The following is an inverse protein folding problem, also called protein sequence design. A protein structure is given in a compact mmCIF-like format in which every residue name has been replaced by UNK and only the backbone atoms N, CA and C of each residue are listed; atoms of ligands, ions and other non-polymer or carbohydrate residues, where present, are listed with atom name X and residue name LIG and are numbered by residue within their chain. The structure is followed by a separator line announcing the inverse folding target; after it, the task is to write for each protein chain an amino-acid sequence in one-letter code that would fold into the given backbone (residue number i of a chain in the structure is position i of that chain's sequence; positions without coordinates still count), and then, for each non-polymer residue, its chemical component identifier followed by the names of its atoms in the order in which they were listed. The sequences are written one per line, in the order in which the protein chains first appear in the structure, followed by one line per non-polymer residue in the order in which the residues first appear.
data_IF_269109339733
#
_entry.id   IF_269109339733
#
_cell.length_a   1.000
_cell.length_b   1.000
_cell.length_c   1.000
_cell.angle_alpha   90.00
_cell.angle_beta   90.00
_cell.angle_gamma   90.00
#
_symmetry.space_group_name_H-M   'P 1'
#
loop_
_entity.id
_entity.type
_entity.pdbx_description
1 polymer ?
#
# COMPACT_ATOMS: atom_id res chain seq x y z
N UNK A 1 10.09 -6.91 4.22
CA UNK A 1 9.11 -6.92 3.69
C UNK A 1 9.30 -5.86 2.92
N UNK A 2 8.90 -5.51 1.75
CA UNK A 2 8.12 -4.29 0.79
C UNK A 2 6.74 -5.00 0.70
N UNK A 3 5.75 -3.60 0.97
CA UNK A 3 4.05 -3.81 0.72
C UNK A 3 4.01 -3.12 -0.19
N UNK A 4 4.53 -2.73 -1.23
CA UNK A 4 5.03 -1.92 -2.49
C UNK A 4 6.11 -0.99 -2.55
N UNK A 5 5.76 -1.19 -3.98
CA UNK A 5 7.16 -0.12 -4.59
C UNK A 5 7.44 1.28 -4.28
N UNK A 6 6.62 1.89 -4.04
CA UNK A 6 6.75 3.09 -3.40
C UNK A 6 7.96 3.62 -2.78
N UNK A 7 8.49 4.90 -2.91
CA UNK A 7 9.92 5.26 -2.57
C UNK A 7 9.71 5.28 -1.17
N UNK A 8 8.49 6.07 -0.56
CA UNK A 8 8.47 5.88 0.76
C UNK A 8 8.97 4.13 1.89
N UNK A 9 8.45 3.60 1.37
CA UNK A 9 8.46 1.98 1.33
C UNK A 9 9.81 1.46 1.03
N UNK A 10 10.66 2.27 -0.38
CA UNK A 10 11.84 1.09 -0.49
C UNK A 10 13.23 1.68 -0.39
N UNK A 11 12.91 2.98 -0.71
CA UNK A 11 14.62 3.55 0.38
C UNK A 11 15.18 2.88 1.71
N UNK A 12 14.26 3.24 2.72
CA UNK A 12 14.85 2.61 3.80
C UNK A 12 15.01 1.56 4.24
N UNK A 13 14.62 0.73 2.87
CA UNK A 13 14.84 -0.90 3.37
C UNK A 13 16.25 -1.47 3.40
N UNK A 14 17.49 -0.64 3.04
CA UNK A 14 18.33 -1.19 2.81
C UNK A 14 19.09 -0.14 4.70
N UNK A 15 18.74 0.44 5.54
CA UNK A 15 19.46 0.98 6.74
C UNK A 15 19.05 -0.30 7.39
N UNK A 16 17.73 -1.73 7.41
CA UNK A 16 17.73 -2.06 8.42
C UNK A 16 18.84 -3.68 8.12
N UNK A 17 20.00 -3.55 7.09
CA UNK A 17 20.87 -4.61 7.10
C UNK A 17 20.68 -5.90 6.86
N UNK A 18 19.09 -6.08 6.62
CA UNK A 18 18.44 -7.17 6.13
C UNK A 18 19.39 -8.22 5.32
N UNK A 19 19.32 -9.48 5.51
CA UNK A 19 19.88 -10.85 4.56
C UNK A 19 19.03 -10.69 3.40
N UNK A 20 17.77 -10.74 3.86
CA UNK A 20 16.67 -11.01 2.43
C UNK A 20 15.71 -9.86 2.51
N UNK A 21 15.35 -9.27 1.22
CA UNK A 21 14.39 -8.07 1.36
C UNK A 21 12.81 -8.93 0.09
N UNK A 22 12.07 -9.17 0.73
CA UNK A 22 11.29 -9.91 0.22
C UNK A 22 10.09 -8.98 -0.43
N UNK A 23 9.34 -9.04 -1.50
CA UNK A 23 8.43 -8.25 -2.49
C UNK A 23 7.79 -9.51 -3.07
N UNK A 24 6.10 -8.59 -3.38
CA UNK A 24 6.07 -9.58 -4.78
C UNK A 24 6.76 -9.51 -5.99
N UNK A 25 6.33 -10.05 -7.13
CA UNK A 25 7.39 -10.13 -8.38
C UNK A 25 6.73 -8.77 -8.96
N UNK A 26 5.21 -8.59 -9.02
CA UNK A 26 4.97 -6.93 -9.35
C UNK A 26 5.12 -5.89 -8.63
N UNK A 27 5.54 -6.05 -7.48
CA UNK A 27 6.22 -4.87 -6.72
C UNK A 27 7.47 -4.78 -7.29
N UNK A 28 8.61 -5.92 -7.67
CA UNK A 28 9.45 -6.04 -7.75
C UNK A 28 9.87 -5.18 -9.52
N UNK A 29 8.69 -5.46 -10.46
CA UNK A 29 8.28 -4.78 -11.74
C UNK A 29 8.78 -3.58 -11.71
N UNK A 30 7.38 -3.05 -10.80
CA UNK A 30 7.23 -1.84 -10.84
C UNK A 30 8.60 -0.76 -10.21
N UNK A 31 9.23 -1.35 -9.60
CA UNK A 31 10.71 -1.24 -9.26
C UNK A 31 11.23 -0.92 -10.28
N UNK A 32 11.63 -1.96 -11.32
CA UNK A 32 12.38 -1.50 -12.36
C UNK A 32 11.91 -0.48 -13.38
N UNK A 33 10.57 -0.78 -13.33
CA UNK A 33 9.59 0.47 -14.49
C UNK A 33 9.94 1.58 -13.98
N UNK A 34 9.59 2.41 -12.79
CA UNK A 34 9.10 3.39 -11.89
C UNK A 34 9.81 3.84 -10.72
N UNK A 35 10.78 2.62 -10.19
CA UNK A 35 11.53 3.14 -8.71
C UNK A 35 12.52 4.46 -9.21
N UNK A 36 13.41 4.51 -10.26
CA UNK A 36 13.95 5.77 -10.37
C UNK A 36 13.13 6.92 -10.17
N UNK A 37 12.41 6.98 -11.04
CA UNK A 37 11.38 8.54 -11.36
C UNK A 37 10.70 8.36 -9.58
N UNK A 38 10.41 7.78 -9.11
CA UNK A 38 9.92 7.66 -7.98
C UNK A 38 10.79 8.07 -7.19
N UNK A 39 11.66 8.05 -6.75
CA UNK A 39 12.77 7.95 -5.64
C UNK A 39 12.99 10.07 -6.06
N UNK A 40 13.51 9.96 -7.85
CA UNK A 40 13.69 11.46 -7.82
C UNK A 40 12.38 12.14 -7.64
N UNK A 41 11.37 12.19 -7.26
CA UNK A 41 10.24 12.93 -7.48
C UNK A 41 9.99 12.84 -5.85
N UNK A 42 10.35 11.91 -5.33
CA UNK A 42 10.07 12.07 -3.51
C UNK A 42 11.45 12.94 -3.07
N UNK A 43 12.60 12.62 -3.22
CA UNK A 43 13.49 13.43 -2.86
C UNK A 43 13.24 15.06 -3.99
N UNK A 44 13.32 15.25 -4.68
CA UNK A 44 12.53 16.80 -5.48
C UNK A 44 11.29 17.63 -4.93
N UNK A 45 10.26 16.25 -4.25
CA UNK A 45 9.47 17.23 -3.09
C UNK A 45 9.31 17.60 -2.14
N UNK A 46 10.46 16.99 -1.40
CA UNK A 46 10.79 16.45 0.16
C UNK A 46 11.97 16.51 0.69
N UNK A 47 13.29 17.49 0.00
CA UNK A 47 14.91 17.56 -0.30
C UNK A 47 14.66 17.74 1.07
N UNK A 48 14.16 18.26 2.48
CA UNK A 48 14.74 18.00 3.44
C UNK A 48 14.84 16.74 3.91
N UNK A 49 13.92 16.23 4.18
CA UNK A 49 13.73 14.75 4.42
C UNK A 49 14.94 13.60 4.08
N UNK A 50 15.54 14.26 3.00
CA UNK A 50 16.43 13.47 2.56
C UNK A 50 18.22 13.98 2.53
N UNK A 51 17.76 15.01 3.50
CA UNK A 51 19.44 15.92 3.83
C UNK A 51 20.34 15.09 4.82
N UNK A 52 21.42 14.55 4.39
CA UNK A 52 22.42 14.20 5.67
C UNK A 52 21.43 12.63 5.70
N UNK A 53 20.79 12.07 4.94
CA UNK A 53 20.46 10.42 5.25
C UNK A 53 21.13 9.61 4.55
N UNK A 54 22.51 8.45 5.21
CA UNK A 54 23.38 7.62 4.61
C UNK A 54 22.56 6.73 4.50
N UNK A 55 21.57 6.38 4.79
CA UNK A 55 20.92 5.10 4.11
C UNK A 55 20.31 5.02 3.49
N UNK A 56 19.59 6.08 2.73
CA UNK A 56 19.54 6.31 1.36
C UNK A 56 20.17 5.93 0.14
N UNK A 57 20.23 4.68 -0.55
CA UNK A 57 21.54 4.01 -1.67
C UNK A 57 21.43 5.27 -2.26
N UNK A 58 22.98 5.07 -3.32
CA UNK A 58 22.89 5.91 -4.61
C UNK A 58 21.93 5.83 -5.88
N UNK A 59 21.57 4.31 -5.63
CA UNK A 59 20.44 3.22 -6.54
C UNK A 59 19.37 3.01 -5.77
N UNK A 60 19.13 2.21 -6.43
CA UNK A 60 17.61 1.42 -5.86
C UNK A 60 17.96 0.48 -4.46
N UNK A 61 17.06 0.55 -3.90
CA UNK A 61 17.03 -0.91 -3.17
C UNK A 61 15.67 -1.73 -3.81
N UNK A 62 16.78 -3.21 -3.71
CA UNK A 62 16.35 -4.19 -4.48
C UNK A 62 15.97 -5.15 -3.66
N UNK A 63 14.55 -6.07 -4.31
CA UNK A 63 14.34 -7.31 -3.56
C UNK A 63 15.21 -7.99 -3.87
N UNK A 64 15.63 -8.96 -3.20
CA UNK A 64 16.57 -10.45 -2.90
C UNK A 64 15.41 -11.62 -3.21
N UNK A 65 14.58 -11.59 -2.78
CA UNK A 65 13.16 -12.88 -2.99
C UNK A 65 12.56 -12.37 -3.08
N UNK A 66 12.14 -12.95 -4.55
CA UNK A 66 10.20 -12.69 -4.79
C UNK A 66 9.41 -13.77 -4.76
N UNK A 67 7.77 -12.72 -4.94
CA UNK A 67 7.12 -14.52 -4.68
C UNK A 67 5.84 -14.20 -5.66
N UNK A 68 5.15 -15.02 -6.24
CA UNK A 68 3.92 -14.76 -6.36
C UNK A 68 2.61 -15.25 -5.69
N UNK A 69 1.57 -14.24 -5.31
CA UNK A 69 0.34 -14.91 -4.74
C UNK A 69 0.60 -14.77 -2.94
N UNK A 70 1.68 -15.92 -2.92
CA UNK A 70 1.33 -16.36 -1.40
C UNK A 70 2.70 -16.90 -0.92
N UNK A 71 3.60 -16.47 0.04
CA UNK A 71 4.66 -17.33 0.37
C UNK A 71 4.42 -17.25 2.00
N UNK A 72 5.02 -18.50 2.71
CA UNK A 72 4.74 -18.79 4.26
C UNK A 72 6.19 -18.35 4.73
N UNK A 73 6.67 -17.54 5.62
CA UNK A 73 7.12 -17.73 6.90
C UNK A 73 7.09 -18.31 7.81
N UNK A 74 8.17 -18.91 8.53
CA UNK A 74 8.02 -19.79 9.70
C UNK A 74 9.34 -18.65 10.92
N UNK A 75 8.48 -17.86 11.50
CA UNK A 75 9.64 -17.35 12.67
C UNK A 75 9.48 -18.46 14.37
N UNK A 76 10.09 -19.36 14.27
CA UNK A 76 10.05 -20.48 15.20
C UNK A 76 9.09 -20.97 14.69
N UNK A 77 7.57 -20.83 16.12
CA UNK A 77 6.81 -21.12 15.49
C UNK A 77 5.32 -20.16 15.03
N UNK A 78 5.72 -19.30 14.87
CA UNK A 78 5.30 -18.37 14.41
C UNK A 78 4.74 -18.50 12.92
N UNK A 79 3.41 -18.34 12.03
CA UNK A 79 3.02 -18.78 10.95
C UNK A 79 3.23 -17.14 10.45
N UNK A 80 3.08 -16.67 9.23
CA UNK A 80 3.76 -15.45 8.99
C UNK A 80 3.59 -15.69 7.25
N UNK A 81 1.95 -15.14 6.86
CA UNK A 81 1.83 -15.68 5.54
C UNK A 81 1.68 -14.13 4.60
N UNK A 82 2.85 -13.92 3.69
CA UNK A 82 2.94 -13.00 3.05
C UNK A 82 2.01 -13.30 1.67
N UNK A 83 1.40 -12.23 1.46
CA UNK A 83 -0.19 -12.59 0.97
C UNK A 83 -0.11 -11.18 -0.33
N UNK A 84 -0.47 -11.31 -1.56
CA UNK A 84 -0.79 -10.54 -2.58
C UNK A 84 -2.48 -10.87 -2.76
N UNK A 85 -3.53 -10.03 -2.26
CA UNK A 85 -4.73 -9.97 -2.30
C UNK A 85 -5.29 -9.76 -3.18
N UNK A 86 -4.90 -9.12 -4.03
CA UNK A 86 -5.20 -7.71 -5.41
C UNK A 86 -4.83 -6.88 -5.20
N UNK A 87 -5.03 -5.99 -6.20
CA UNK A 87 -4.44 -4.60 -6.61
C UNK A 87 -5.34 -3.64 -5.83
N UNK A 88 -4.93 -2.80 -5.57
CA UNK A 88 -5.23 -1.54 -4.84
C UNK A 88 -4.56 -0.29 -5.20
N UNK A 89 -3.59 -0.14 -4.20
CA UNK A 89 -3.26 1.44 -3.93
C UNK A 89 -1.96 1.42 -4.78
N UNK A 90 -1.58 -0.36 -5.13
CA UNK A 90 -0.82 -0.33 -6.25
C UNK A 90 -0.90 -1.63 -7.06
N UNK A 91 0.03 -2.29 -7.85
CA UNK A 91 0.01 -3.21 -9.22
C UNK A 91 0.22 -4.86 -8.09
N UNK A 92 0.71 -4.37 -6.85
CA UNK A 92 1.97 -5.12 -6.46
C UNK A 92 1.90 -5.14 -4.61
N UNK A 93 0.70 -4.89 -4.13
CA UNK A 93 0.10 -4.86 -2.96
C UNK A 93 0.24 -5.96 -2.29
N UNK A 94 0.90 -5.96 -0.97
CA UNK A 94 1.53 -6.87 -0.24
C UNK A 94 1.06 -6.45 1.18
N UNK A 95 0.27 -7.80 1.82
CA UNK A 95 0.42 -7.90 3.29
C UNK A 95 1.09 -8.96 4.11
N UNK A 96 0.89 -8.78 5.26
CA UNK A 96 1.41 -9.90 6.17
C UNK A 96 0.18 -10.38 7.35
N UNK A 97 0.19 -11.66 7.20
CA UNK A 97 -1.18 -12.18 7.86
C UNK A 97 -0.52 -13.01 8.99
N UNK A 98 -1.05 -13.50 10.36
CA UNK A 98 -0.68 -13.69 11.17
C UNK A 98 -1.62 -14.65 11.92
N UNK A 99 -1.87 -15.75 11.28
CA UNK A 99 -3.50 -16.49 11.09
C UNK A 99 -3.99 -16.86 12.66
N UNK A 100 -2.79 -17.52 13.44
CA UNK A 100 -2.97 -17.48 15.17
C UNK A 100 -3.65 -16.51 15.68
N UNK A 101 -2.56 -15.40 15.56
CA UNK A 101 -3.09 -14.14 16.49
C UNK A 101 -3.84 -13.21 15.44
N UNK A 102 -4.67 -13.69 14.41
CA UNK A 102 -5.64 -12.73 13.80
C UNK A 102 -5.04 -11.29 13.52
N UNK A 103 -3.86 -10.84 13.14
CA UNK A 103 -2.95 -9.66 13.03
C UNK A 103 -3.03 -9.48 11.39
N UNK A 104 -3.06 -8.40 11.52
CA UNK A 104 -3.05 -8.08 9.54
C UNK A 104 -2.31 -6.72 9.51
N UNK A 105 -1.22 -6.73 8.84
CA UNK A 105 -0.71 -5.69 7.91
C UNK A 105 -0.47 -5.49 6.56
N UNK A 106 -1.88 -4.26 6.65
CA UNK A 106 -2.06 -4.15 5.17
C UNK A 106 -1.47 -2.89 4.07
N UNK A 107 -0.27 -2.63 4.71
CA UNK A 107 0.21 -1.33 3.85
C UNK A 107 -0.64 -0.29 3.54
N UNK A 108 -0.18 -0.26 2.66
CA UNK A 108 -1.28 1.13 2.07
C UNK A 108 -2.63 0.62 1.39
N UNK A 109 -2.82 -0.68 1.53
CA UNK A 109 -4.72 -1.25 1.10
C UNK A 109 -4.93 -0.61 2.13
N UNK A 110 -5.09 -0.11 3.05
CA UNK A 110 -5.61 0.39 4.51
C UNK A 110 -5.16 1.62 4.80
N UNK A 111 -5.82 2.95 4.86
CA UNK A 111 -5.67 3.96 5.78
C UNK A 111 -6.24 4.57 6.48
N UNK A 112 -5.99 4.69 7.89
CA UNK A 112 -6.65 5.16 8.96
C UNK A 112 -6.66 6.34 9.28
N UNK A 113 -7.53 7.21 9.70
CA UNK A 113 -7.28 8.66 10.02
C UNK A 113 -6.15 9.31 9.06
N UNK A 114 -6.54 9.14 8.13
CA UNK A 114 -5.34 9.68 7.09
C UNK A 114 -6.18 9.56 5.15
N UNK A 115 -6.06 10.66 4.45
CA UNK A 115 -6.25 10.35 3.03
C UNK A 115 -5.42 9.40 2.45
N UNK A 116 -6.02 8.19 1.72
CA UNK A 116 -5.48 7.44 1.02
C UNK A 116 -4.80 8.19 -0.17
N UNK A 117 -3.43 7.55 -0.68
CA UNK A 117 -2.69 8.12 -1.56
C UNK A 117 -3.25 7.32 -3.00
N UNK A 118 -3.48 8.25 -3.99
CA UNK A 118 -4.04 7.25 -5.17
C UNK A 118 -4.00 7.68 -6.17
N UNK A 119 -2.46 7.96 -6.45
CA UNK A 119 -2.44 8.09 -7.49
C UNK A 119 -1.64 7.23 -8.92
N UNK A 120 -1.43 6.31 -8.36
CA UNK A 120 -1.13 4.66 -9.38
C UNK A 120 -2.62 3.64 -8.86
N UNK A 121 -3.51 4.19 -8.45
CA UNK A 121 -4.43 3.72 -7.75
C UNK A 121 -5.11 2.35 -8.84
N UNK A 122 -5.64 1.57 -8.48
CA UNK A 122 -6.58 0.66 -9.09
C UNK A 122 -7.97 1.13 -8.14
N UNK A 123 -8.47 2.15 -8.88
CA UNK A 123 -10.06 2.06 -8.02
C UNK A 123 -10.87 1.26 -8.27
N UNK A 124 -11.40 1.00 -9.22
CA UNK A 124 -12.37 -0.19 -9.78
C UNK A 124 -11.74 -1.86 -9.00
N UNK A 125 -10.54 -1.91 -8.87
CA UNK A 125 -10.24 -3.42 -7.94
C UNK A 125 -9.82 -2.82 -6.62
N UNK A 126 -9.54 -1.83 -6.20
CA UNK A 126 -9.77 -2.04 -4.78
C UNK A 126 -10.78 -2.80 -4.00
N UNK A 127 -11.71 -2.04 -4.03
CA UNK A 127 -13.16 -2.03 -3.24
C UNK A 127 -12.97 -3.88 -3.00
N UNK A 128 -12.91 -4.38 -4.41
CA UNK A 128 -12.38 -6.28 -3.76
C UNK A 128 -11.64 -6.39 -3.22
N UNK A 129 -10.56 -5.79 -3.50
CA UNK A 129 -9.24 -6.06 -2.67
C UNK A 129 -9.37 -6.13 -1.15
N UNK A 130 -9.96 -4.64 -0.62
CA UNK A 130 -10.52 -4.90 0.33
C UNK A 130 -11.61 -5.87 1.44
N UNK A 131 -12.18 -6.34 0.51
CA UNK A 131 -13.20 -7.44 0.47
C UNK A 131 -12.43 -8.27 0.90
N UNK A 132 -11.03 -8.77 0.07
CA UNK A 132 -9.89 -9.78 -0.08
C UNK A 132 -9.87 -9.98 1.73
N UNK A 133 -8.95 -8.91 1.84
CA UNK A 133 -8.45 -8.47 3.55
C UNK A 133 -10.03 -8.84 4.31
N UNK A 134 -11.30 -8.65 4.11
CA UNK A 134 -11.96 -8.55 5.16
C UNK A 134 -12.46 -10.01 5.50
N UNK A 135 -12.08 -11.08 4.17
CA UNK A 135 -12.33 -12.18 4.20
C UNK A 135 -11.44 -13.13 5.25
N UNK A 136 -10.38 -12.69 5.61
CA UNK A 136 -9.10 -13.23 6.31
C UNK A 136 -9.68 -12.82 7.84
N UNK A 137 -10.81 -12.13 8.09
CA UNK A 137 -11.54 -11.50 9.23
C UNK A 137 -10.59 -11.51 10.57
N UNK A 138 -9.33 -10.04 10.22
CA UNK A 138 -8.75 -9.57 10.95
C UNK A 138 -9.16 -9.13 12.49
N UNK A 139 -8.79 -9.77 13.83
CA UNK A 139 -9.06 -8.96 14.72
C UNK A 139 -8.14 -7.76 14.85
N UNK A 140 -7.15 -6.90 14.48
CA UNK A 140 -6.03 -6.78 14.69
C UNK A 140 -5.96 -5.84 13.12
N UNK A 141 -5.48 -4.52 13.00
CA UNK A 141 -5.07 -4.71 11.61
C UNK A 141 -4.50 -3.17 12.16
N UNK A 142 -2.89 -3.26 11.15
CA UNK A 142 -1.45 -2.09 11.12
C UNK A 142 -2.31 -1.86 9.77
N UNK A 143 -2.63 -0.53 9.28
CA UNK A 143 -2.44 0.29 8.65
C UNK A 143 -1.40 0.95 7.96
N UNK A 144 -1.28 1.32 6.41
CA UNK A 144 0.46 1.60 5.74
C UNK A 144 0.38 3.42 6.76
N UNK A 145 -0.72 4.18 6.74
CA UNK A 145 -1.01 5.07 7.84
C UNK A 145 -1.84 5.11 9.00
N UNK A 146 -1.51 5.62 10.00
CA UNK A 146 -2.58 5.73 11.03
C UNK A 146 -2.43 5.49 12.17
N UNK A 147 -3.08 5.41 13.54
CA UNK A 147 -2.88 4.57 14.39
C UNK A 147 -3.50 2.89 14.01
N UNK A 148 -2.51 1.89 14.67
CA UNK A 148 -3.14 0.80 14.63
C UNK A 148 -4.37 -0.01 15.31
N UNK A 149 -5.08 -0.49 14.77
CA UNK A 149 -6.70 -0.84 14.90
C UNK A 149 -6.71 -2.35 16.05
N UNK A 150 -6.73 -2.03 17.56
CA UNK A 150 -7.26 -2.83 18.00
C UNK A 150 -8.20 -3.72 18.38
N UNK A 151 -9.05 -3.41 17.65
CA UNK A 151 -10.80 -4.29 18.11
C UNK A 151 -11.21 -4.68 16.36
N UNK A 152 -12.06 -5.89 16.56
CA UNK A 152 -12.87 -6.24 15.24
C UNK A 152 -13.28 -4.73 14.78
N UNK A 153 -13.72 -4.07 15.39
CA UNK A 153 -15.19 -2.89 15.40
C UNK A 153 -14.18 -1.69 14.71
N UNK A 154 -13.01 -1.49 15.25
CA UNK A 154 -12.17 -0.85 14.53
C UNK A 154 -11.41 -1.11 13.08
N UNK A 155 -10.78 -2.06 12.76
CA UNK A 155 -10.74 -3.11 11.85
C UNK A 155 -12.01 -2.96 11.21
N UNK A 156 -12.80 -3.09 11.16
CA UNK A 156 -13.85 -2.44 9.88
C UNK A 156 -13.87 -1.28 9.93
N UNK A 157 -14.51 -0.13 10.58
CA UNK A 157 -14.54 1.22 10.49
C UNK A 157 -13.15 1.41 9.38
N UNK A 158 -11.76 0.90 9.94
CA UNK A 158 -10.89 0.98 8.74
C UNK A 158 -11.01 0.61 7.29
N UNK A 159 -11.26 -0.29 6.94
CA UNK A 159 -11.84 -0.99 5.83
C UNK A 159 -13.28 -0.01 5.33
N UNK A 160 -13.62 -0.26 5.72
CA UNK A 160 -15.46 0.58 5.68
C UNK A 160 -14.99 2.29 5.17
N UNK A 161 -14.17 2.75 5.96
CA UNK A 161 -13.39 4.08 5.38
C UNK A 161 -12.68 4.20 4.38
N UNK A 162 -11.61 3.28 4.28
CA UNK A 162 -10.52 3.77 2.90
C UNK A 162 -11.46 3.06 1.40
N UNK A 163 -12.64 2.07 1.91
CA UNK A 163 -13.53 1.30 0.88
C UNK A 163 -14.49 2.76 0.25
N UNK A 164 -14.80 3.27 1.38
CA UNK A 164 -15.95 4.75 1.22
C UNK A 164 -15.16 5.42 0.18
N UNK A 165 -13.90 6.49 0.57
CA UNK A 165 -13.18 7.42 -0.15
C UNK A 165 -12.95 6.86 -1.35
N UNK A 166 -12.34 5.68 -1.53
CA UNK A 166 -11.98 5.14 -2.97
C UNK A 166 -13.27 5.06 -3.63
N UNK A 167 -14.31 4.58 -3.59
CA UNK A 167 -15.78 4.61 -4.12
C UNK A 167 -15.96 5.50 -4.41
N UNK A 168 -16.13 6.92 -3.55
CA UNK A 168 -16.94 8.01 -3.64
C UNK A 168 -16.04 8.66 -4.69
N UNK A 169 -14.73 9.12 -4.37
CA UNK A 169 -13.84 9.65 -5.52
C UNK A 169 -14.08 9.08 -6.57
N UNK A 170 -13.97 8.09 -7.05
CA UNK A 170 -14.35 6.84 -8.49
C UNK A 170 -15.53 7.18 -8.94
N UNK A 171 -16.86 7.04 -8.47
CA UNK A 171 -18.29 7.16 -8.81
C UNK A 171 -17.93 8.66 -8.83
N UNK A 172 -17.70 10.06 -8.54
CA UNK A 172 -17.99 11.37 -8.86
C UNK A 172 -17.19 11.59 -9.72
N UNK A 173 -16.20 11.26 -9.76
CA UNK A 173 -15.23 11.48 -11.36
C UNK A 173 -15.42 10.61 -12.41
N UNK A 174 -16.42 9.59 -12.25
CA UNK A 174 -16.78 9.08 -13.39
C UNK A 174 -18.32 9.64 -14.23
N UNK A 175 -19.45 9.96 -12.84
CA UNK A 175 -20.34 10.85 -12.94
C UNK A 175 -19.83 11.98 -14.22
N UNK A 176 -19.28 13.05 -13.67
CA UNK A 176 -18.76 13.86 -14.32
C UNK A 176 -18.00 13.93 -15.63
N UNK A 177 -17.29 12.85 -15.80
CA UNK A 177 -16.58 12.54 -16.90
C UNK A 177 -18.16 11.79 -18.06
N UNK A 178 -19.16 11.14 -17.11
CA UNK A 178 -19.85 10.48 -18.54
C UNK A 178 -20.93 11.99 -19.16
N UNK A 179 -20.66 13.49 -18.00
CA UNK A 179 -21.52 14.43 -18.34
C UNK A 179 -20.70 15.38 -19.22
N UNK A 180 -19.05 15.07 -19.96
CA UNK A 180 -18.33 15.77 -20.53
C UNK A 180 -17.70 16.99 -19.88
N UNK A 181 -17.94 17.03 -18.16
CA UNK A 181 -17.53 17.86 -17.92
C UNK A 181 -15.68 17.89 -17.98
N UNK A 182 -15.81 19.13 -17.88
CA UNK A 182 -13.85 19.12 -17.79
C UNK A 182 -12.86 19.32 -16.71
N UNK A 183 -11.94 18.79 -16.38
CA UNK A 183 -10.97 18.61 -15.22
C UNK A 183 -11.39 18.82 -14.25
N UNK A 184 -11.45 20.69 -14.33
CA UNK A 184 -11.49 21.38 -13.48
C UNK A 184 -12.88 21.06 -12.25
N UNK A 185 -14.06 21.08 -13.28
CA UNK A 185 -15.33 21.37 -12.91
C UNK A 185 -15.35 19.63 -12.01
N UNK A 186 -14.60 18.29 -12.93
CA UNK A 186 -14.40 17.26 -11.65
C UNK A 186 -14.10 17.49 -10.72
N UNK A 187 -13.02 18.38 -10.38
CA UNK A 187 -12.17 18.61 -9.27
C UNK A 187 -12.68 18.95 -8.49
N UNK A 188 -13.39 20.39 -8.64
CA UNK A 188 -14.38 21.00 -7.66
C UNK A 188 -15.51 20.25 -7.35
N UNK A 189 -16.19 19.36 -7.81
CA UNK A 189 -17.46 18.58 -7.77
C UNK A 189 -17.05 17.92 -6.67
N UNK A 190 -15.81 17.34 -7.20
CA UNK A 190 -15.43 15.84 -6.45
C UNK A 190 -14.72 16.20 -4.67
N UNK A 191 -14.83 17.48 -4.35
CA UNK A 191 -13.94 18.09 -2.99
C UNK A 191 -14.84 18.98 -2.53
N UNK A 192 -16.08 19.37 -3.09
CA UNK A 192 -16.92 20.44 -2.45
C UNK A 192 -18.11 19.45 -1.70
#
# INVERSE_FOLDING_TARGET
LLSHYHAVRVLGASAYGAEHIIASEDTRDLIVERGQFDKDSEIGRFPRLFQNVESVPDGLTWPTMTFNKKMTLWLGKLEVQILQLGRGHTKGDTVAWLPQEKILFSGDLVEFDATPYAGDAYFKDWPQTLDNLAALKPEKLVPGRGAALQTPEQVQAGLAGTRAFISDVYESVKASAAQGEDLRKVYEATFA
#
